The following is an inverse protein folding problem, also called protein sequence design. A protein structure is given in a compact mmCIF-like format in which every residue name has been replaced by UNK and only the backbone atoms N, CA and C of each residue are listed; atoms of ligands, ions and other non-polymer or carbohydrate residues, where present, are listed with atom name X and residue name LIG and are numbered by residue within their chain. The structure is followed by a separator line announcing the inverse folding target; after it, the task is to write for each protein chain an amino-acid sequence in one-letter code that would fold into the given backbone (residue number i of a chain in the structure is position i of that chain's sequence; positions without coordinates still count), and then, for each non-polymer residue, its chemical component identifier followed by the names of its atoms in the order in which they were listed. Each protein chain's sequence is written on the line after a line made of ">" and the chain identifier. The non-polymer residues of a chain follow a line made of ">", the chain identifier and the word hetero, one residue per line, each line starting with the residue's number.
data_IF_636349262309
#
_entry.id   IF_636349262309
#
_cell.length_a   1.000
_cell.length_b   1.000
_cell.length_c   1.000
_cell.angle_alpha   90.00
_cell.angle_beta   90.00
_cell.angle_gamma   90.00
#
_symmetry.space_group_name_H-M   'P 1'
#
loop_
_entity.id
_entity.type
_entity.pdbx_description
1 polymer ?
2 non-polymer ?
3 non-polymer ?
4 water ?
#
# COMPACT_ATOMS: atom_id res chain seq x y z
N UNK A 5 0.23 -7.91 20.68
CA UNK A 5 0.96 -9.12 20.18
C UNK A 5 0.61 -9.35 18.71
N UNK A 6 1.62 -9.67 17.88
CA UNK A 6 1.44 -10.15 16.49
C UNK A 6 1.87 -11.62 16.41
N UNK A 7 1.20 -12.39 15.54
CA UNK A 7 1.70 -13.69 15.02
C UNK A 7 3.06 -13.45 14.36
N UNK A 8 3.82 -14.53 14.18
CA UNK A 8 5.12 -14.53 13.46
C UNK A 8 4.92 -13.93 12.06
N UNK A 9 3.85 -14.32 11.37
CA UNK A 9 3.57 -13.85 9.99
C UNK A 9 3.27 -12.35 10.01
N UNK A 10 2.55 -11.85 11.02
CA UNK A 10 2.21 -10.40 11.11
C UNK A 10 3.47 -9.58 11.45
N UNK A 11 4.45 -10.14 12.16
CA UNK A 11 5.76 -9.47 12.36
C UNK A 11 6.46 -9.30 11.01
N UNK A 12 6.46 -10.35 10.18
CA UNK A 12 7.03 -10.29 8.81
C UNK A 12 6.31 -9.20 8.01
N UNK A 13 4.98 -9.14 8.08
CA UNK A 13 4.16 -8.07 7.44
C UNK A 13 4.59 -6.69 7.95
N UNK A 14 4.78 -6.55 9.26
CA UNK A 14 5.19 -5.25 9.86
C UNK A 14 6.57 -4.86 9.33
N UNK A 15 7.49 -5.82 9.22
CA UNK A 15 8.82 -5.61 8.60
C UNK A 15 8.69 -5.08 7.19
N UNK A 16 7.84 -5.71 6.37
CA UNK A 16 7.58 -5.28 4.97
C UNK A 16 7.08 -3.83 5.00
N UNK A 17 6.09 -3.54 5.85
CA UNK A 17 5.47 -2.19 5.96
C UNK A 17 6.55 -1.15 6.28
N UNK A 18 7.40 -1.43 7.27
CA UNK A 18 8.52 -0.53 7.64
C UNK A 18 9.40 -0.30 6.41
N UNK A 19 9.72 -1.36 5.66
CA UNK A 19 10.58 -1.23 4.45
C UNK A 19 9.89 -0.34 3.42
N UNK A 20 8.59 -0.56 3.16
CA UNK A 20 7.84 0.22 2.13
C UNK A 20 7.87 1.71 2.50
N UNK A 21 7.92 2.03 3.80
CA UNK A 21 7.89 3.42 4.32
C UNK A 21 9.31 3.98 4.49
N UNK A 22 10.35 3.18 4.23
CA UNK A 22 11.77 3.53 4.50
C UNK A 22 12.32 4.44 3.39
N UNK A 23 13.41 5.16 3.69
CA UNK A 23 14.04 6.14 2.76
C UNK A 23 14.54 5.41 1.51
N UNK A 24 14.93 4.14 1.67
CA UNK A 24 15.39 3.21 0.60
C UNK A 24 14.47 3.29 -0.62
N UNK A 25 13.15 3.37 -0.42
CA UNK A 25 12.14 3.26 -1.51
C UNK A 25 11.40 4.58 -1.74
N UNK A 26 11.82 5.68 -1.09
CA UNK A 26 11.07 6.96 -1.04
C UNK A 26 10.87 7.54 -2.44
N UNK A 27 11.79 7.31 -3.39
CA UNK A 27 11.74 7.86 -4.77
C UNK A 27 10.46 7.42 -5.48
N UNK A 28 9.93 6.23 -5.17
CA UNK A 28 8.72 5.68 -5.84
C UNK A 28 7.61 5.33 -4.83
N UNK A 29 7.88 5.35 -3.52
CA UNK A 29 6.86 5.00 -2.49
C UNK A 29 6.01 6.22 -2.10
N UNK A 30 6.50 7.44 -2.33
CA UNK A 30 5.91 8.68 -1.77
C UNK A 30 4.44 8.85 -2.16
N UNK A 31 3.96 8.50 -3.38
CA UNK A 31 2.54 8.67 -3.70
C UNK A 31 1.60 7.84 -2.80
N UNK A 32 2.12 6.82 -2.13
CA UNK A 32 1.36 5.79 -1.38
C UNK A 32 1.45 6.03 0.13
N UNK A 33 2.12 7.10 0.55
CA UNK A 33 2.39 7.40 1.98
C UNK A 33 1.09 7.79 2.69
N UNK A 34 0.23 8.56 2.03
CA UNK A 34 -0.96 9.19 2.65
C UNK A 34 -2.16 8.99 1.74
N UNK A 35 -3.41 9.11 2.26
CA UNK A 35 -4.60 9.01 1.42
C UNK A 35 -4.50 10.02 0.28
N UNK A 36 -4.91 9.61 -0.92
CA UNK A 36 -5.04 10.51 -2.10
C UNK A 36 -6.01 11.63 -1.70
N UNK A 37 -5.54 12.88 -1.78
CA UNK A 37 -6.39 14.08 -1.57
C UNK A 37 -6.92 14.47 -2.95
N UNK A 38 -8.01 13.82 -3.37
CA UNK A 38 -8.57 13.93 -4.74
C UNK A 38 -8.82 15.40 -5.08
N UNK A 39 -9.45 16.14 -4.16
CA UNK A 39 -9.83 17.57 -4.33
C UNK A 39 -8.58 18.44 -4.53
N UNK A 40 -7.57 18.28 -3.67
CA UNK A 40 -6.29 19.05 -3.72
C UNK A 40 -5.57 18.81 -5.06
N UNK A 41 -5.63 17.59 -5.60
CA UNK A 41 -4.93 17.20 -6.85
C UNK A 41 -5.80 17.50 -8.08
N UNK A 42 -7.06 17.89 -7.87
CA UNK A 42 -8.03 18.18 -8.95
C UNK A 42 -8.54 16.91 -9.61
N UNK A 43 -8.45 15.76 -8.92
CA UNK A 43 -8.92 14.44 -9.43
C UNK A 43 -10.38 14.26 -8.99
N UNK A 44 -11.30 15.01 -9.58
CA UNK A 44 -12.69 15.15 -9.06
C UNK A 44 -13.53 13.90 -9.36
N UNK A 45 -12.99 12.96 -10.13
CA UNK A 45 -13.66 11.67 -10.46
C UNK A 45 -13.09 10.53 -9.60
N UNK A 46 -12.07 10.80 -8.77
CA UNK A 46 -11.29 9.75 -8.07
C UNK A 46 -12.24 8.85 -7.26
N UNK A 47 -13.11 9.44 -6.44
CA UNK A 47 -13.98 8.71 -5.49
C UNK A 47 -15.21 8.11 -6.20
N UNK A 48 -15.43 8.44 -7.47
CA UNK A 48 -16.45 7.78 -8.33
C UNK A 48 -15.87 6.49 -8.91
N UNK A 49 -14.56 6.45 -9.13
CA UNK A 49 -13.84 5.32 -9.79
C UNK A 49 -13.29 4.38 -8.71
N UNK A 50 -12.73 4.92 -7.63
CA UNK A 50 -12.11 4.17 -6.50
C UNK A 50 -13.10 4.15 -5.32
N UNK A 51 -13.73 3.00 -5.08
CA UNK A 51 -14.78 2.81 -4.04
C UNK A 51 -14.13 2.57 -2.67
N UNK A 52 -12.90 2.05 -2.64
CA UNK A 52 -12.20 1.64 -1.39
C UNK A 52 -10.77 2.16 -1.42
N UNK A 53 -10.56 3.47 -1.16
CA UNK A 53 -9.22 4.05 -1.10
C UNK A 53 -8.36 3.32 -0.06
N UNK A 54 -7.07 3.21 -0.32
CA UNK A 54 -6.12 2.60 0.65
C UNK A 54 -4.74 3.21 0.40
N UNK A 55 -3.95 3.32 1.46
CA UNK A 55 -2.60 3.93 1.44
C UNK A 55 -1.81 3.35 2.61
N UNK A 56 -0.50 3.57 2.63
CA UNK A 56 0.40 2.96 3.64
C UNK A 56 0.16 3.53 5.05
N UNK A 57 -0.27 4.79 5.19
CA UNK A 57 -0.58 5.38 6.52
C UNK A 57 -1.78 4.66 7.15
N UNK A 58 -2.78 4.29 6.34
CA UNK A 58 -3.98 3.53 6.77
C UNK A 58 -3.59 2.09 7.13
N UNK A 59 -2.73 1.46 6.33
CA UNK A 59 -2.21 0.09 6.62
C UNK A 59 -1.47 0.15 7.96
N UNK A 60 -0.66 1.19 8.18
CA UNK A 60 0.16 1.35 9.42
C UNK A 60 -0.76 1.48 10.64
N UNK A 61 -1.78 2.33 10.55
CA UNK A 61 -2.79 2.56 11.62
C UNK A 61 -3.48 1.23 11.96
N UNK A 62 -3.88 0.47 10.94
CA UNK A 62 -4.59 -0.83 11.10
C UNK A 62 -3.63 -1.84 11.74
N UNK A 63 -2.35 -1.84 11.37
CA UNK A 63 -1.33 -2.74 11.98
C UNK A 63 -1.15 -2.36 13.46
N UNK A 64 -0.98 -1.07 13.75
CA UNK A 64 -0.78 -0.52 15.12
C UNK A 64 -2.00 -0.84 16.00
N UNK A 65 -3.21 -0.78 15.42
CA UNK A 65 -4.50 -1.01 16.12
C UNK A 65 -4.83 -2.51 16.23
N UNK A 66 -3.94 -3.37 15.72
CA UNK A 66 -4.11 -4.85 15.67
C UNK A 66 -5.42 -5.17 14.94
N UNK A 67 -5.72 -4.42 13.88
CA UNK A 67 -6.92 -4.61 13.03
C UNK A 67 -6.73 -5.90 12.22
N UNK A 68 -5.53 -6.13 11.67
CA UNK A 68 -5.23 -7.29 10.79
C UNK A 68 -5.16 -8.55 11.65
N UNK A 69 -5.99 -9.54 11.34
CA UNK A 69 -6.03 -10.81 12.12
C UNK A 69 -5.02 -11.79 11.52
N UNK A 70 -4.60 -11.59 10.27
CA UNK A 70 -3.59 -12.46 9.60
C UNK A 70 -2.91 -11.72 8.45
N UNK A 71 -1.83 -12.32 7.93
CA UNK A 71 -0.99 -11.79 6.83
C UNK A 71 -1.85 -11.54 5.58
N UNK A 72 -2.79 -12.44 5.29
CA UNK A 72 -3.65 -12.38 4.08
C UNK A 72 -4.44 -11.06 4.08
N UNK A 73 -4.97 -10.66 5.24
CA UNK A 73 -5.79 -9.42 5.37
C UNK A 73 -4.89 -8.20 5.13
N UNK A 74 -3.68 -8.20 5.69
CA UNK A 74 -2.66 -7.14 5.46
C UNK A 74 -2.36 -7.03 3.96
N UNK A 75 -2.05 -8.15 3.33
CA UNK A 75 -1.64 -8.20 1.90
C UNK A 75 -2.79 -7.71 1.01
N UNK A 76 -4.04 -8.02 1.38
CA UNK A 76 -5.25 -7.59 0.63
C UNK A 76 -5.31 -6.06 0.59
N UNK A 77 -4.99 -5.38 1.70
CA UNK A 77 -5.00 -3.90 1.75
C UNK A 77 -3.84 -3.35 0.91
N UNK A 78 -2.64 -3.92 1.03
CA UNK A 78 -1.48 -3.43 0.24
C UNK A 78 -1.82 -3.58 -1.25
N UNK A 79 -2.40 -4.71 -1.65
CA UNK A 79 -2.71 -4.95 -3.08
C UNK A 79 -3.90 -4.08 -3.52
N UNK A 80 -4.88 -3.85 -2.65
CA UNK A 80 -5.99 -2.90 -2.94
C UNK A 80 -5.39 -1.53 -3.31
N UNK A 81 -4.41 -1.06 -2.53
CA UNK A 81 -3.73 0.24 -2.76
C UNK A 81 -3.12 0.27 -4.17
N UNK A 82 -2.42 -0.78 -4.60
CA UNK A 82 -1.80 -0.84 -5.95
C UNK A 82 -2.90 -0.93 -7.01
N UNK A 83 -3.89 -1.79 -6.80
CA UNK A 83 -5.01 -2.00 -7.75
C UNK A 83 -5.72 -0.67 -8.03
N UNK A 84 -5.95 0.15 -7.00
CA UNK A 84 -6.60 1.48 -7.12
C UNK A 84 -5.78 2.35 -8.07
N UNK A 85 -4.46 2.34 -7.90
CA UNK A 85 -3.52 3.09 -8.76
C UNK A 85 -3.65 2.61 -10.21
N UNK A 86 -3.70 1.30 -10.44
CA UNK A 86 -3.78 0.68 -11.80
C UNK A 86 -5.16 0.94 -12.43
N UNK A 87 -6.21 1.03 -11.61
CA UNK A 87 -7.59 1.28 -12.10
C UNK A 87 -7.74 2.74 -12.54
N UNK A 88 -7.23 3.69 -11.76
CA UNK A 88 -7.54 5.13 -11.94
C UNK A 88 -6.67 5.75 -13.04
N UNK A 89 -5.39 5.38 -13.08
CA UNK A 89 -4.35 6.11 -13.85
C UNK A 89 -4.10 5.42 -15.19
N UNK A 90 -3.69 6.18 -16.23
CA UNK A 90 -3.28 5.57 -17.50
C UNK A 90 -2.08 4.67 -17.23
N UNK A 91 -1.97 3.50 -17.90
CA UNK A 91 -0.94 2.52 -17.58
C UNK A 91 0.50 2.97 -17.88
N UNK A 92 0.67 4.02 -18.68
CA UNK A 92 2.00 4.58 -19.07
C UNK A 92 2.36 5.79 -18.20
N UNK A 93 1.58 6.10 -17.16
CA UNK A 93 1.84 7.27 -16.28
C UNK A 93 2.94 6.95 -15.28
N UNK A 94 3.71 7.96 -14.87
CA UNK A 94 4.82 7.84 -13.88
C UNK A 94 4.33 7.16 -12.60
N UNK A 95 3.14 7.53 -12.11
CA UNK A 95 2.61 7.01 -10.82
C UNK A 95 2.40 5.49 -10.92
N UNK A 96 2.01 4.99 -12.10
CA UNK A 96 1.82 3.53 -12.34
C UNK A 96 3.20 2.84 -12.34
N UNK A 97 4.23 3.47 -12.93
CA UNK A 97 5.62 2.94 -12.91
C UNK A 97 6.10 2.83 -11.46
N UNK A 98 5.78 3.83 -10.63
CA UNK A 98 6.15 3.86 -9.20
C UNK A 98 5.41 2.74 -8.46
N UNK A 99 4.12 2.55 -8.73
CA UNK A 99 3.29 1.46 -8.15
C UNK A 99 3.91 0.10 -8.47
N UNK A 100 4.28 -0.13 -9.74
CA UNK A 100 4.86 -1.42 -10.20
C UNK A 100 6.15 -1.70 -9.42
N UNK A 101 6.99 -0.68 -9.23
CA UNK A 101 8.30 -0.83 -8.54
C UNK A 101 8.07 -1.13 -7.05
N UNK A 102 7.17 -0.41 -6.38
CA UNK A 102 6.88 -0.66 -4.95
C UNK A 102 6.18 -2.02 -4.80
N UNK A 103 5.33 -2.41 -5.75
CA UNK A 103 4.65 -3.73 -5.67
C UNK A 103 5.67 -4.86 -5.84
N UNK A 104 6.67 -4.67 -6.70
CA UNK A 104 7.78 -5.65 -6.87
C UNK A 104 8.49 -5.84 -5.53
N UNK A 105 8.76 -4.74 -4.81
CA UNK A 105 9.40 -4.80 -3.46
C UNK A 105 8.49 -5.61 -2.54
N UNK A 106 7.20 -5.27 -2.50
CA UNK A 106 6.19 -5.94 -1.66
C UNK A 106 6.11 -7.43 -2.01
N UNK A 107 5.85 -7.78 -3.27
CA UNK A 107 5.54 -9.18 -3.66
C UNK A 107 6.74 -10.08 -3.35
N UNK A 108 7.96 -9.65 -3.67
CA UNK A 108 9.17 -10.50 -3.48
C UNK A 108 9.42 -10.76 -2.00
N UNK A 109 9.20 -9.77 -1.13
CA UNK A 109 9.43 -9.97 0.32
C UNK A 109 8.25 -10.70 0.95
N UNK A 110 7.01 -10.44 0.51
CA UNK A 110 5.81 -11.16 1.00
C UNK A 110 5.99 -12.66 0.72
N UNK A 111 6.56 -13.00 -0.44
CA UNK A 111 6.83 -14.40 -0.87
C UNK A 111 7.75 -15.11 0.13
N UNK A 112 8.60 -14.37 0.85
CA UNK A 112 9.56 -14.93 1.84
C UNK A 112 8.90 -15.10 3.22
N UNK A 113 7.57 -15.06 3.29
CA UNK A 113 6.76 -15.29 4.52
C UNK A 113 7.21 -16.56 5.23
N UNK A 114 7.48 -16.52 6.56
CA UNK A 114 7.83 -17.73 7.29
C UNK A 114 6.65 -18.70 7.37
N UNK A 115 6.93 -20.00 7.21
CA UNK A 115 5.93 -21.11 7.20
C UNK A 115 5.55 -21.45 8.64
X LIG B 1 -2.80 11.10 -11.79
X LIG B 1 -1.98 10.95 -9.54
X LIG B 1 -2.22 11.75 -10.78
X LIG B 1 -2.89 11.64 -13.14
X LIG B 1 -2.77 10.54 -14.18
X LIG B 1 -2.83 11.11 -15.59
X LIG B 1 -4.28 12.97 -14.75
X LIG B 1 -0.04 12.33 -8.35
X LIG B 1 1.27 11.92 -9.01
X LIG B 1 2.93 12.23 -10.73
X LIG B 1 2.06 10.91 -8.47
X LIG B 1 -1.90 12.94 -10.84
X LIG B 1 -4.18 12.40 -13.34
X LIG B 1 -4.11 11.89 -15.80
X LIG B 1 -4.08 12.49 -17.10
X LIG B 1 -2.61 9.72 -9.15
X LIG B 1 -1.05 11.23 -8.58
X LIG B 1 -1.08 10.23 -7.61
X LIG B 1 -2.04 9.33 -7.99
X LIG B 1 -2.28 8.10 -7.24
X LIG B 1 -3.03 7.23 -7.69
X LIG B 1 -1.61 7.99 -6.11
X LIG B 1 -1.78 6.86 -5.21
X LIG B 1 0.15 12.67 -6.87
X LIG B 1 3.27 10.57 -9.06
X LIG B 1 3.70 11.23 -10.19
X LIG B 1 1.72 12.58 -10.15
X LIG C 1 4.85 -8.54 -9.09
X LIG C 1 4.54 -7.17 -8.89
X LIG C 1 6.30 -8.81 -9.00
X LIG C 1 7.06 -8.11 -9.97
X LIG D 1 -11.75 -4.66 8.47
X LIG D 1 -10.76 -3.69 8.77
X LIG D 1 -12.74 -4.85 9.56
X LIG D 1 -12.14 -5.01 10.82
#
# INVERSE_FOLDING_TARGET
>A
GSMGKLSEQLKHCNGILKELLSKKHAAYAWPFYKPVDASALGLHDYHDIIKHPMDLSTVKRKMENRDYRDAQEFAADVRLMFSNCYKYNPPDHDVVAMARKLQDVFEFRYAKMPD
>B hetero
1 V9K N1 C4 C5 C6 C7 C8 C10 C13 C15 C17 C20 O1 C11 C9 O2 C3 C12 O3 C2 C1 O N C C14 C19 C18 C16
>C hetero
1 EDO C1 O1 C2 O2
>D hetero
1 EDO C1 O1 C2 O2
#
